data_IF_556008144559
#
_entry.id   IF_556008144559
#
_cell.length_a   1.000
_cell.length_b   1.000
_cell.length_c   1.000
_cell.angle_alpha   90.00
_cell.angle_beta   90.00
_cell.angle_gamma   90.00
#
_symmetry.space_group_name_H-M   'P 1'
#
loop_
_entity.id
_entity.type
_entity.pdbx_description
1 polymer ?
#
# COMPACT_ATOMS: atom_id res chain seq x y z
N UNK A 1 -2.18 13.03 19.58
CA UNK A 1 -2.70 11.77 19.29
C UNK A 1 -2.37 10.92 17.57
N UNK A 2 -0.96 10.81 17.18
CA UNK A 2 -0.52 9.89 15.56
C UNK A 2 -1.61 8.44 16.29
N UNK A 3 -2.69 8.49 15.30
CA UNK A 3 -3.13 7.14 14.88
C UNK A 3 -2.14 6.39 14.50
N UNK A 4 -1.57 5.32 15.30
CA UNK A 4 -0.71 4.26 14.85
C UNK A 4 -1.42 3.46 13.66
N UNK A 5 -0.84 3.33 12.69
CA UNK A 5 -1.56 2.76 11.73
C UNK A 5 -1.40 0.87 12.50
N UNK A 6 -2.34 0.28 12.51
CA UNK A 6 -3.00 -1.00 12.65
C UNK A 6 -1.61 -2.15 11.63
N UNK A 7 -0.82 -2.84 11.96
CA UNK A 7 -0.30 -3.39 10.49
C UNK A 7 -0.54 -5.02 10.25
N UNK A 8 -1.10 -4.97 9.08
CA UNK A 8 -1.13 -6.51 8.82
C UNK A 8 0.31 -7.22 8.56
N UNK A 9 0.70 -8.39 9.49
CA UNK A 9 1.80 -9.48 9.31
C UNK A 9 1.34 -10.35 8.00
N UNK A 10 2.33 -10.84 7.25
CA UNK A 10 2.10 -12.05 6.71
C UNK A 10 3.39 -12.98 6.74
N UNK A 11 3.10 -13.93 7.13
CA UNK A 11 4.49 -14.74 7.35
C UNK A 11 4.25 -15.73 5.68
N UNK A 12 5.74 -15.73 5.19
CA UNK A 12 5.88 -16.09 3.81
C UNK A 12 7.93 -16.07 4.35
N UNK A 13 8.15 -16.89 2.96
CA UNK A 13 9.61 -17.02 2.59
C UNK A 13 10.19 -15.75 2.14
N UNK A 14 11.40 -15.58 2.18
CA UNK A 14 12.55 -14.26 2.44
C UNK A 14 12.43 -14.37 0.50
N UNK A 15 12.15 -15.14 -0.50
CA UNK A 15 11.79 -15.46 -1.58
C UNK A 15 10.63 -14.75 -2.18
N UNK A 16 9.48 -14.54 -1.28
CA UNK A 16 8.26 -14.51 -1.93
C UNK A 16 8.18 -12.61 -1.55
N UNK A 17 8.65 -12.35 -0.14
CA UNK A 17 8.73 -10.97 0.13
C UNK A 17 9.89 -10.52 -0.77
N UNK A 18 10.66 -10.80 -1.64
CA UNK A 18 11.88 -10.24 -2.45
C UNK A 18 11.09 -10.25 -3.61
N UNK A 19 10.35 -11.33 -4.35
CA UNK A 19 9.50 -11.38 -5.75
C UNK A 19 8.44 -9.86 -5.82
N UNK A 20 7.60 -9.80 -4.48
CA UNK A 20 6.71 -9.03 -4.53
C UNK A 20 6.84 -7.88 -4.41
N UNK A 21 8.23 -7.38 -3.58
CA UNK A 21 8.73 -5.87 -3.74
C UNK A 21 9.25 -5.79 -4.83
N UNK A 22 10.34 -6.72 -5.46
CA UNK A 22 10.36 -6.13 -6.90
C UNK A 22 9.25 -5.88 -8.30
N UNK A 23 8.61 -6.61 -7.56
CA UNK A 23 7.13 -6.59 -8.84
C UNK A 23 6.62 -5.47 -8.07
N UNK A 24 6.37 -4.86 -6.79
CA UNK A 24 5.95 -3.54 -6.29
C UNK A 24 6.83 -1.63 -6.88
N UNK A 25 8.09 -2.31 -6.94
CA UNK A 25 9.14 -1.57 -7.25
C UNK A 25 8.77 -1.22 -8.77
N UNK A 26 8.38 -2.56 -9.32
CA UNK A 26 8.40 -2.26 -11.23
C UNK A 26 6.92 -1.41 -11.70
N UNK A 27 6.23 -1.64 -10.55
CA UNK A 27 4.77 -0.93 -10.93
C UNK A 27 5.03 0.64 -10.40
N UNK A 28 5.77 1.22 -9.55
CA UNK A 28 5.88 2.52 -9.10
C UNK A 28 5.16 2.57 -7.88
N UNK A 29 4.76 1.32 -7.13
CA UNK A 29 4.00 1.32 -5.60
C UNK A 29 4.90 0.66 -4.72
N UNK A 30 4.11 0.75 -3.67
CA UNK A 30 4.77 0.59 -2.13
C UNK A 30 4.30 -1.12 -2.50
N UNK A 31 5.04 -1.66 -1.27
CA UNK A 31 4.77 -3.60 -0.99
C UNK A 31 3.33 -3.47 -0.43
N UNK A 32 3.03 -2.40 0.37
CA UNK A 32 1.93 -2.57 1.16
C UNK A 32 0.89 -2.37 -0.03
N UNK A 33 0.99 -1.13 -1.00
CA UNK A 33 0.05 -0.99 -1.76
C UNK A 33 -0.47 -1.84 -2.85
N UNK A 34 0.83 -3.06 -3.23
CA UNK A 34 0.57 -3.79 -4.05
C UNK A 34 -0.38 -5.03 -3.27
N UNK A 35 0.10 -5.11 -1.73
CA UNK A 35 -0.67 -6.45 -1.02
C UNK A 35 -2.19 -5.59 -0.82
N UNK A 36 -2.53 -4.50 -0.61
CA UNK A 36 -4.07 -4.22 -0.23
C UNK A 36 -4.50 -3.85 -1.77
N UNK A 37 -3.68 -3.85 -2.96
CA UNK A 37 -4.47 -4.30 -4.07
C UNK A 37 -4.96 -5.31 -4.29
N UNK A 38 -4.29 -6.31 -3.85
CA UNK A 38 -4.91 -7.58 -4.13
C UNK A 38 -5.56 -8.48 -3.37
N UNK A 39 -6.00 -8.04 -1.91
CA UNK A 39 -6.90 -7.85 -1.43
C UNK A 39 -8.48 -7.57 -1.73
N UNK A 40 -8.11 -6.55 -2.39
CA UNK A 40 -9.35 -5.77 -2.96
C UNK A 40 -9.64 -6.61 -4.44
N UNK A 41 -8.95 -7.61 -4.91
CA UNK A 41 -9.76 -8.37 -5.80
C UNK A 41 -10.16 -9.89 -4.72
N UNK A 42 -10.25 -9.83 -3.82
CA UNK A 42 -10.86 -11.41 -3.47
C UNK A 42 -12.09 -11.69 -3.32
N UNK A 43 -12.76 -10.50 -3.72
CA UNK A 43 -14.48 -10.44 -4.17
C UNK A 43 -15.53 -10.58 -3.20
N UNK A 44 -14.37 -9.97 -1.79
CA UNK A 44 -15.44 -8.99 -0.94
C UNK A 44 -15.75 -7.67 -1.32
N UNK A 45 -16.74 -7.23 -1.26
CA UNK A 45 -17.46 -5.75 -1.77
C UNK A 45 -16.89 -5.01 -0.44
N UNK A 46 -17.26 -5.07 0.84
CA UNK A 46 -16.88 -4.16 1.69
C UNK A 46 -15.34 -3.69 2.09
N UNK A 47 -14.78 -5.02 1.86
CA UNK A 47 -12.99 -4.74 2.16
C UNK A 47 -12.57 -4.21 1.23
N UNK A 48 -13.01 -4.43 -0.38
CA UNK A 48 -13.02 -4.00 -1.39
C UNK A 48 -12.71 -2.00 -1.27
N UNK A 49 -13.81 -1.85 -0.47
CA UNK A 49 -14.24 -0.97 -0.95
C UNK A 49 -13.64 0.12 1.00
N UNK A 50 -13.22 -0.48 2.15
CA UNK A 50 -12.53 -0.12 2.96
C UNK A 50 -10.52 0.10 2.49
N UNK A 51 -10.53 -1.33 1.46
CA UNK A 51 -9.00 -0.38 0.83
C UNK A 51 -9.01 0.71 0.25
N UNK A 52 -9.68 0.52 -0.81
CA UNK A 52 -9.89 1.69 -1.63
C UNK A 52 -10.02 3.11 -0.95
N UNK A 53 -10.60 3.58 -0.04
CA UNK A 53 -10.53 4.64 1.33
C UNK A 53 -9.43 4.66 1.86
N UNK A 54 -8.35 3.80 2.12
CA UNK A 54 -6.96 3.30 3.07
C UNK A 54 -6.18 4.21 1.58
N UNK A 55 -5.98 3.02 0.73
CA UNK A 55 -5.05 4.02 -0.22
C UNK A 55 -5.31 5.29 -0.30
N UNK A 56 -6.77 5.81 -0.87
CA UNK A 56 -7.12 7.22 -0.77
C UNK A 56 -6.02 8.05 -0.41
N UNK A 57 -6.56 8.35 1.31
CA UNK A 57 -5.72 8.85 2.52
C UNK A 57 -4.70 8.60 2.05
N UNK A 58 -3.77 7.45 2.15
CA UNK A 58 -1.95 7.51 1.76
C UNK A 58 -1.57 8.15 0.88
N UNK A 59 -2.39 8.24 -0.32
CA UNK A 59 -1.47 8.96 -1.51
C UNK A 59 -0.98 10.74 -1.10
N UNK A 60 -1.63 11.11 -0.21
CA UNK A 60 -1.08 12.67 0.22
C UNK A 60 0.10 12.39 1.12
N UNK A 61 0.87 11.06 1.52
CA UNK A 61 2.17 11.21 2.34
C UNK A 61 3.32 10.77 1.95
N UNK A 62 4.00 10.54 0.48
CA UNK A 62 5.06 9.98 -0.07
C UNK A 62 6.00 11.28 -0.83
N UNK A 63 4.82 11.86 -1.71
CA UNK A 63 5.51 12.59 -2.61
C UNK A 63 6.06 14.16 -1.83
N UNK A 64 7.37 14.73 -1.71
CA UNK A 64 7.38 15.93 -1.37
C UNK A 64 7.19 16.62 -2.48
N UNK A 65 6.23 17.79 -1.83
CA UNK A 65 5.37 18.87 -2.56
C UNK A 65 6.71 19.38 -2.89
N UNK A 66 7.45 19.80 -4.20
CA UNK A 66 8.02 20.89 -4.64
C UNK A 66 7.22 22.12 -3.71
N UNK A 67 7.82 22.04 -2.70
CA UNK A 67 7.54 24.03 -2.73
C UNK A 67 8.06 24.73 -3.87
N UNK A 68 7.81 25.07 -4.67
CA UNK A 68 8.10 26.29 -5.63
C UNK A 68 7.83 27.63 -4.77
N UNK A 69 9.64 27.74 -4.67
CA UNK A 69 10.11 28.97 -4.32
C UNK A 69 10.33 29.92 -5.11
N UNK A 70 9.11 31.00 -4.97
CA UNK A 70 9.20 31.93 -5.74
C UNK A 70 9.47 33.26 -5.11
#
# INVERSE_FOLDING_TARGET
MSQSRIQLQIDTSKEVRNRAKAVAYSQGMSLTELVLKALATVGDKELKQLIEKDLQERSGRGRPQQFKSS
#
